data_IF_405970426442
#
_entry.id   IF_405970426442
#
_cell.length_a   1.000
_cell.length_b   1.000
_cell.length_c   1.000
_cell.angle_alpha   90.00
_cell.angle_beta   90.00
_cell.angle_gamma   90.00
#
_symmetry.space_group_name_H-M   'P 1'
#
loop_
_entity.id
_entity.type
_entity.pdbx_description
1 polymer ?
#
# COMPACT_ATOMS: atom_id res chain seq x y z
N UNK A 1 37.66 6.51 -73.00
CA UNK A 1 38.81 5.73 -72.66
C UNK A 1 39.13 6.23 -71.29
N UNK A 2 39.79 4.86 -70.72
CA UNK A 2 40.21 4.95 -69.87
C UNK A 2 40.21 5.78 -68.44
N UNK A 3 39.54 4.19 -67.38
CA UNK A 3 40.08 3.55 -66.44
C UNK A 3 41.78 3.74 -65.92
N UNK A 4 41.97 3.40 -65.00
CA UNK A 4 41.57 3.14 -63.74
C UNK A 4 42.67 3.10 -62.58
N UNK A 5 42.36 2.84 -61.13
CA UNK A 5 43.37 2.22 -60.14
C UNK A 5 44.56 3.07 -59.74
N UNK A 6 44.17 3.13 -57.93
CA UNK A 6 45.28 3.07 -56.88
C UNK A 6 45.58 4.22 -56.60
N UNK A 7 46.07 4.76 -55.56
CA UNK A 7 46.94 3.63 -54.25
C UNK A 7 46.50 4.08 -52.89
N UNK A 8 46.97 3.80 -51.90
CA UNK A 8 47.80 3.74 -50.96
C UNK A 8 47.81 4.76 -49.48
N UNK A 9 47.27 4.36 -48.37
CA UNK A 9 47.49 4.79 -46.77
C UNK A 9 48.93 5.21 -47.32
N UNK A 10 49.71 5.90 -45.66
CA UNK A 10 49.65 5.25 -44.15
C UNK A 10 49.67 6.07 -43.25
N UNK A 11 49.82 5.78 -42.04
CA UNK A 11 50.01 5.85 -40.54
C UNK A 11 49.46 7.36 -39.98
N UNK A 12 49.03 6.93 -38.59
CA UNK A 12 48.96 7.44 -37.14
C UNK A 12 48.40 8.83 -37.29
N UNK A 13 47.29 8.76 -36.45
CA UNK A 13 47.49 9.77 -35.05
C UNK A 13 45.91 9.24 -34.60
N UNK A 14 46.83 8.37 -32.90
CA UNK A 14 46.41 8.09 -31.86
C UNK A 14 45.31 9.34 -31.17
N UNK A 15 44.43 9.50 -31.45
CA UNK A 15 43.65 10.17 -30.30
C UNK A 15 43.30 9.46 -29.30
N UNK A 16 43.42 9.24 -27.99
CA UNK A 16 42.97 8.43 -27.39
C UNK A 16 42.00 9.29 -26.30
N UNK A 17 40.82 8.60 -25.98
CA UNK A 17 39.70 9.27 -25.47
C UNK A 17 40.35 10.27 -23.93
N UNK A 18 40.15 11.23 -23.65
CA UNK A 18 40.56 12.07 -22.79
C UNK A 18 39.25 11.46 -21.92
N UNK A 19 39.56 10.77 -20.76
CA UNK A 19 39.25 10.15 -19.50
C UNK A 19 38.98 11.60 -18.56
N UNK A 20 37.77 11.65 -18.00
CA UNK A 20 37.75 12.53 -16.78
C UNK A 20 38.26 11.93 -16.17
N UNK A 21 39.60 12.87 -15.15
CA UNK A 21 40.07 12.42 -13.81
C UNK A 21 38.91 12.93 -12.69
N UNK A 22 39.05 12.09 -12.02
CA UNK A 22 38.24 12.16 -10.54
C UNK A 22 38.67 12.91 -9.10
N UNK A 23 39.81 14.25 -9.83
CA UNK A 23 40.82 14.66 -9.15
C UNK A 23 40.89 15.98 -8.75
N UNK A 24 39.98 16.96 -9.30
CA UNK A 24 40.39 18.05 -8.75
C UNK A 24 38.87 18.65 -8.29
N UNK A 25 39.75 19.99 -7.56
CA UNK A 25 38.32 20.72 -6.22
C UNK A 25 37.58 19.83 -5.44
N UNK A 26 38.23 19.19 -4.15
CA UNK A 26 37.52 18.83 -3.04
C UNK A 26 38.93 20.09 -2.84
N UNK A 27 38.38 21.66 -2.22
CA UNK A 27 39.58 22.44 -1.64
C UNK A 27 38.51 23.74 -1.98
N UNK A 28 37.23 23.99 -0.79
CA UNK A 28 36.77 25.05 -0.35
C UNK A 28 36.05 24.32 1.30
N UNK A 29 36.91 23.87 1.57
CA UNK A 29 36.32 23.28 3.09
C UNK A 29 37.12 24.28 4.19
N UNK A 30 36.39 24.80 5.15
CA UNK A 30 36.69 25.01 6.59
C UNK A 30 36.53 26.70 6.84
N UNK A 31 34.83 27.07 6.32
CA UNK A 31 35.23 28.55 7.63
C UNK A 31 33.24 29.01 7.95
N UNK A 32 32.66 27.55 8.43
CA UNK A 32 31.37 27.78 8.89
C UNK A 32 31.26 26.38 9.85
N UNK A 33 32.23 25.90 10.49
CA UNK A 33 31.83 25.01 11.34
C UNK A 33 31.73 25.35 12.76
N UNK A 34 30.56 25.74 13.59
CA UNK A 34 30.21 25.70 14.97
C UNK A 34 30.08 26.97 15.62
N UNK A 35 28.87 27.37 15.79
CA UNK A 35 28.26 27.81 17.00
C UNK A 35 26.50 27.16 16.37
N UNK A 36 26.50 26.17 17.78
CA UNK A 36 26.24 26.30 18.86
C UNK A 36 24.64 26.16 18.33
N UNK A 37 23.37 24.93 18.80
CA UNK A 37 22.85 24.39 19.76
C UNK A 37 21.73 25.11 20.86
N UNK A 38 20.92 24.90 20.45
CA UNK A 38 20.03 25.32 21.63
C UNK A 38 18.59 25.97 20.63
N UNK A 39 17.91 25.64 19.86
CA UNK A 39 16.33 25.41 19.20
C UNK A 39 15.32 25.47 19.74
N UNK A 40 15.41 25.14 20.98
CA UNK A 40 14.46 25.04 21.69
C UNK A 40 14.34 25.74 23.23
N UNK A 41 13.42 26.58 23.32
CA UNK A 41 12.69 26.83 24.39
C UNK A 41 13.51 28.56 24.65
N UNK A 42 12.91 29.50 24.31
CA UNK A 42 12.96 30.80 24.60
C UNK A 42 12.22 31.58 23.85
N UNK A 43 10.27 31.63 24.25
CA UNK A 43 9.41 32.32 23.69
C UNK A 43 8.72 33.21 24.51
N UNK A 44 9.29 33.11 25.67
CA UNK A 44 9.25 34.22 26.51
C UNK A 44 9.91 35.73 26.67
N UNK A 45 9.59 37.08 26.86
CA UNK A 45 10.41 37.86 27.15
C UNK A 45 11.08 39.04 26.45
N UNK A 46 10.59 39.81 26.01
CA UNK A 46 11.20 41.46 25.44
C UNK A 46 9.41 41.96 25.47
N UNK A 47 9.02 42.52 27.15
CA UNK A 47 9.80 43.13 27.80
C UNK A 47 9.33 44.75 27.05
N UNK A 48 8.48 45.81 27.86
CA UNK A 48 8.21 46.95 27.84
C UNK A 48 6.40 46.88 28.57
N UNK A 49 6.60 47.46 29.47
CA UNK A 49 7.16 48.29 30.82
C UNK A 49 6.08 48.50 32.19
N UNK A 50 7.24 48.20 32.85
CA UNK A 50 6.86 49.20 34.12
C UNK A 50 6.56 48.02 35.42
N UNK A 51 8.09 48.79 36.50
CA UNK A 51 8.25 49.09 37.85
C UNK A 51 7.59 47.69 38.81
N UNK A 52 8.34 47.58 39.18
CA UNK A 52 8.50 47.23 41.05
C UNK A 52 8.78 47.95 41.33
N UNK A 53 7.62 48.74 42.73
CA UNK A 53 8.86 48.20 44.44
C UNK A 53 7.22 48.26 45.45
N UNK A 54 8.18 46.70 45.87
CA UNK A 54 7.27 46.63 47.55
C UNK A 54 6.33 47.60 48.07
N UNK A 55 5.46 46.13 49.09
CA UNK A 55 4.92 47.53 50.16
C UNK A 55 3.89 45.91 50.86
N UNK A 56 4.44 45.29 51.52
CA UNK A 56 3.99 45.09 53.17
C UNK A 56 2.81 44.96 53.30
N UNK A 57 1.93 43.99 54.03
CA UNK A 57 1.35 43.99 54.95
C UNK A 57 -0.08 44.13 55.24
N UNK A 58 -1.09 43.74 55.88
CA UNK A 58 -1.60 43.23 56.40
C UNK A 58 -2.99 42.23 56.89
N UNK A 59 -3.37 41.79 57.50
CA UNK A 59 -3.97 40.71 58.07
C UNK A 59 -5.78 40.79 57.93
N UNK A 60 -6.24 39.56 57.65
CA UNK A 60 -7.81 39.59 58.08
C UNK A 60 -7.91 38.09 58.38
N UNK A 61 -8.06 37.36 59.77
CA UNK A 61 -8.34 35.94 59.65
C UNK A 61 -9.79 36.12 60.43
N UNK A 62 -10.13 35.11 59.43
CA UNK A 62 -11.84 34.83 60.11
C UNK A 62 -11.74 33.23 59.56
N UNK A 63 -11.61 32.53 60.92
CA UNK A 63 -12.44 31.08 61.00
C UNK A 63 -13.06 30.76 61.27
N UNK A 64 -14.30 29.60 60.73
CA UNK A 64 -15.06 29.01 62.25
C UNK A 64 -15.62 27.67 60.92
N UNK A 65 -14.91 26.57 61.61
CA UNK A 65 -15.98 25.17 61.78
C UNK A 65 -16.34 24.85 60.72
N UNK A 66 -15.90 23.66 60.42
CA UNK A 66 -16.46 22.19 60.10
C UNK A 66 -18.42 22.22 60.52
N UNK A 67 -18.48 20.71 59.55
CA UNK A 67 -19.27 19.60 59.90
C UNK A 67 -18.74 18.61 58.58
N UNK A 68 -18.97 17.61 59.14
CA UNK A 68 -18.60 16.28 57.62
C UNK A 68 -20.28 15.68 57.72
N UNK A 69 -20.51 15.31 56.40
CA UNK A 69 -21.92 14.75 55.58
C UNK A 69 -21.02 13.41 55.51
N UNK A 70 -20.74 12.42 55.87
CA UNK A 70 -20.85 10.92 55.47
C UNK A 70 -22.02 10.52 54.60
N UNK A 71 -21.87 10.47 53.82
CA UNK A 71 -22.92 9.34 52.74
C UNK A 71 -22.22 8.10 51.76
N UNK A 72 -22.15 7.37 52.52
CA UNK A 72 -21.33 5.86 51.86
C UNK A 72 -22.58 5.38 50.84
N UNK A 73 -22.33 5.41 49.55
CA UNK A 73 -22.51 4.30 48.36
C UNK A 73 -22.81 4.56 47.33
N UNK A 74 -22.02 4.40 46.21
CA UNK A 74 -23.02 3.25 45.44
C UNK A 74 -22.17 2.05 45.15
N UNK A 75 -22.69 0.65 45.60
CA UNK A 75 -22.36 -0.16 44.64
C UNK A 75 -22.05 -0.89 43.30
N UNK A 76 -20.71 -0.93 42.83
CA UNK A 76 -21.76 -2.29 41.59
C UNK A 76 -19.69 -2.32 40.88
N UNK A 77 -18.93 -3.48 40.65
CA UNK A 77 -18.48 -3.42 40.04
C UNK A 77 -18.69 -3.56 38.78
N UNK A 78 -18.30 -3.24 37.50
CA UNK A 78 -18.29 -4.19 36.09
C UNK A 78 -17.15 -4.58 35.78
N UNK A 79 -16.91 -5.82 35.57
CA UNK A 79 -15.97 -6.80 34.52
C UNK A 79 -15.89 -6.00 33.06
N UNK A 80 -14.82 -5.49 32.73
CA UNK A 80 -15.34 -5.49 31.23
C UNK A 80 -14.98 -7.23 30.51
N UNK A 81 -16.47 -7.66 30.22
CA UNK A 81 -16.63 -9.10 30.07
C UNK A 81 -16.77 -7.87 28.48
N UNK A 82 -16.35 -8.12 27.52
CA UNK A 82 -16.89 -7.76 26.01
C UNK A 82 -18.27 -8.69 25.66
N UNK A 83 -19.41 -7.53 25.88
CA UNK A 83 -20.74 -8.35 26.04
C UNK A 83 -20.81 -8.20 24.51
N UNK A 84 -21.43 -9.03 23.14
CA UNK A 84 -21.64 -8.73 21.73
C UNK A 84 -23.20 -8.37 21.99
N UNK A 85 -23.23 -6.92 21.62
CA UNK A 85 -24.46 -6.38 21.17
C UNK A 85 -25.00 -6.61 20.31
N UNK A 86 -25.98 -6.68 20.49
CA UNK A 86 -27.16 -7.95 19.43
C UNK A 86 -28.19 -6.91 19.57
N UNK A 87 -27.44 -5.48 18.22
CA UNK A 87 -28.70 -4.39 18.04
C UNK A 87 -28.17 -4.31 16.21
N UNK A 88 -29.38 -5.34 15.60
CA UNK A 88 -29.67 -4.96 14.31
C UNK A 88 -31.15 -6.28 13.69
N UNK A 89 -31.95 -5.54 14.27
CA UNK A 89 -33.38 -5.69 13.89
C UNK A 89 -33.34 -5.39 12.37
N UNK A 90 -33.52 -6.15 11.67
CA UNK A 90 -33.95 -5.53 9.79
C UNK A 90 -32.87 -4.90 9.35
N UNK A 91 -32.14 -6.00 7.95
CA UNK A 91 -31.53 -5.21 7.05
C UNK A 91 -30.16 -6.37 6.32
N UNK A 92 -30.73 -7.14 5.51
CA UNK A 92 -29.66 -7.54 4.52
C UNK A 92 -27.72 -7.53 4.64
N UNK A 93 -27.30 -7.78 6.59
CA UNK A 93 -26.63 -7.98 6.70
C UNK A 93 -25.47 -9.73 6.85
N UNK A 94 -24.82 -10.29 6.45
CA UNK A 94 -24.70 -11.44 6.60
C UNK A 94 -23.11 -11.30 7.33
N UNK A 95 -23.08 -12.57 8.21
CA UNK A 95 -21.70 -12.68 8.62
C UNK A 95 -20.55 -13.38 8.11
N UNK A 96 -19.67 -12.75 8.89
CA UNK A 96 -18.22 -12.72 7.79
C UNK A 96 -18.00 -14.59 8.30
N UNK A 97 -17.29 -15.13 7.70
CA UNK A 97 -17.01 -16.38 7.64
C UNK A 97 -15.49 -16.66 8.76
N UNK A 98 -15.24 -17.52 9.58
CA UNK A 98 -13.88 -17.64 9.63
C UNK A 98 -12.60 -18.09 9.14
N UNK A 99 -11.98 -17.31 8.74
CA UNK A 99 -11.01 -17.19 7.63
C UNK A 99 -9.30 -17.89 7.93
N UNK A 100 -9.42 -17.91 9.37
CA UNK A 100 -8.02 -17.68 9.95
C UNK A 100 -7.92 -18.72 10.00
N UNK A 101 -6.16 -18.63 9.50
CA UNK A 101 -4.95 -20.19 8.84
C UNK A 101 -5.73 -21.15 7.94
N UNK A 102 -6.64 -20.24 7.53
CA UNK A 102 -7.15 -21.04 5.71
C UNK A 102 -5.79 -20.02 4.49
N UNK A 103 -5.78 -20.78 3.85
CA UNK A 103 -5.01 -20.10 2.50
C UNK A 103 -6.01 -18.85 2.03
N UNK A 104 -5.60 -17.92 1.67
CA UNK A 104 -5.93 -16.75 1.59
C UNK A 104 -6.26 -16.77 0.41
N UNK A 105 -6.29 -17.39 -0.78
CA UNK A 105 -6.95 -17.65 -2.28
C UNK A 105 -8.28 -18.03 -2.08
N UNK A 106 -8.32 -19.06 -1.46
CA UNK A 106 -9.82 -19.33 -1.30
C UNK A 106 -10.38 -19.01 -0.50
N UNK A 107 -10.10 -17.84 0.93
CA UNK A 107 -10.94 -17.12 1.66
C UNK A 107 -11.26 -16.69 0.75
N UNK A 108 -10.46 -15.55 0.15
CA UNK A 108 -11.14 -14.72 -0.83
C UNK A 108 -12.05 -14.91 -1.50
N UNK A 109 -12.06 -16.13 -2.47
CA UNK A 109 -13.06 -16.89 -3.20
C UNK A 109 -14.35 -17.15 -3.02
N UNK A 110 -14.12 -16.99 -1.39
CA UNK A 110 -15.41 -17.27 0.00
C UNK A 110 -15.85 -16.38 0.49
N UNK A 111 -15.53 -15.42 0.77
CA UNK A 111 -15.84 -14.10 0.86
C UNK A 111 -16.47 -13.53 -0.51
N UNK A 112 -15.86 -13.70 -1.25
CA UNK A 112 -16.31 -12.82 -2.69
C UNK A 112 -17.75 -13.48 -3.28
N UNK A 113 -17.96 -14.73 -3.35
CA UNK A 113 -18.71 -15.48 -3.24
C UNK A 113 -20.05 -15.49 -2.56
N UNK A 114 -20.01 -14.80 -1.21
CA UNK A 114 -20.73 -14.75 -0.30
C UNK A 114 -21.71 -13.51 0.17
N UNK A 115 -20.41 -12.25 0.07
CA UNK A 115 -21.04 -11.03 0.23
C UNK A 115 -21.44 -9.97 -1.08
N UNK A 116 -20.96 -10.98 -2.47
CA UNK A 116 -20.34 -9.95 -3.24
C UNK A 116 -19.13 -8.61 -3.43
N UNK A 117 -18.37 -8.87 -1.96
CA UNK A 117 -17.68 -7.78 -1.71
C UNK A 117 -16.27 -7.99 -2.54
N UNK A 118 -15.83 -6.78 -2.30
CA UNK A 118 -14.14 -6.83 -2.91
C UNK A 118 -13.24 -6.80 -1.42
N UNK A 119 -12.06 -7.91 -2.13
CA UNK A 119 -11.25 -8.04 -1.01
C UNK A 119 -9.93 -7.18 -1.31
N UNK A 120 -9.52 -6.66 -0.75
CA UNK A 120 -7.81 -6.49 -0.04
C UNK A 120 -7.11 -7.12 0.63
N UNK A 121 -5.96 -7.15 0.36
CA UNK A 121 -5.13 -8.29 0.59
C UNK A 121 -4.03 -7.55 1.31
N UNK A 122 -3.42 -7.78 1.89
CA UNK A 122 -2.63 -6.84 2.72
C UNK A 122 -1.50 -8.45 3.14
N UNK A 123 -0.40 -8.37 2.77
CA UNK A 123 0.78 -9.50 3.09
C UNK A 123 1.71 -8.87 4.29
N UNK A 124 2.03 -9.06 5.29
CA UNK A 124 2.78 -9.27 6.40
C UNK A 124 4.00 -10.47 6.65
N UNK A 125 5.47 -9.65 5.48
CA UNK A 125 6.68 -10.53 5.34
C UNK A 125 7.06 -10.77 7.00
N UNK A 126 6.65 -10.19 7.92
CA UNK A 126 7.75 -10.45 9.11
C UNK A 126 7.16 -11.58 10.28
N UNK A 127 5.38 -12.11 9.47
CA UNK A 127 4.95 -13.16 10.12
C UNK A 127 5.34 -14.78 10.20
N UNK A 128 5.82 -15.46 11.55
CA UNK A 128 5.86 -16.36 11.43
C UNK A 128 4.96 -17.27 11.02
N UNK A 129 4.12 -16.84 11.08
CA UNK A 129 3.14 -18.30 10.73
C UNK A 129 2.81 -19.02 9.10
N UNK A 130 2.15 -19.83 8.77
CA UNK A 130 2.36 -20.49 7.87
C UNK A 130 2.59 -19.42 6.52
N UNK A 131 3.28 -19.71 4.94
CA UNK A 131 2.52 -18.85 4.29
C UNK A 131 1.81 -19.15 3.56
N UNK A 132 1.48 -18.04 3.02
CA UNK A 132 0.27 -17.59 2.32
C UNK A 132 -1.54 -17.96 3.38
N UNK A 133 -1.15 -17.99 4.28
CA UNK A 133 -2.03 -17.99 5.09
C UNK A 133 -2.99 -16.95 6.11
N UNK A 134 -4.14 -16.74 6.24
CA UNK A 134 -4.84 -15.35 6.42
C UNK A 134 -4.28 -15.37 8.05
N UNK A 135 -3.89 -14.45 8.61
CA UNK A 135 -3.69 -14.01 10.11
C UNK A 135 -4.33 -13.25 10.70
N UNK A 136 -5.55 -12.17 10.16
CA UNK A 136 -6.48 -11.70 10.38
C UNK A 136 -7.37 -10.95 9.27
N UNK A 137 -8.60 -10.96 9.86
CA UNK A 137 -10.09 -10.22 8.80
C UNK A 137 -10.23 -9.03 9.10
N UNK A 138 -10.59 -8.15 8.78
CA UNK A 138 -11.64 -7.19 9.00
C UNK A 138 -12.42 -6.59 7.65
N UNK A 139 -13.80 -7.12 8.45
CA UNK A 139 -14.21 -7.18 9.84
C UNK A 139 -13.99 -8.76 10.03
N UNK A 140 -13.45 -9.18 11.39
CA UNK A 140 -13.40 -9.76 12.15
C UNK A 140 -14.48 -11.25 11.69
N UNK A 141 -13.92 -12.37 11.95
CA UNK A 141 -14.98 -13.87 11.80
C UNK A 141 -16.08 -13.20 12.94
N UNK A 142 -17.42 -13.28 13.01
CA UNK A 142 -18.72 -13.27 13.43
C UNK A 142 -19.18 -11.81 12.96
N UNK A 143 -18.59 -11.08 12.57
CA UNK A 143 -19.02 -9.80 12.21
C UNK A 143 -19.70 -9.30 11.24
N UNK A 144 -20.86 -8.32 11.38
CA UNK A 144 -21.49 -8.21 10.33
C UNK A 144 -20.93 -7.53 8.90
N UNK A 145 -21.45 -8.12 7.66
CA UNK A 145 -20.77 -7.50 6.74
C UNK A 145 -22.06 -7.60 5.50
N UNK A 146 -21.87 -6.02 5.36
CA UNK A 146 -22.76 -5.34 4.42
C UNK A 146 -22.40 -5.74 3.12
N UNK A 147 -23.95 -5.91 1.78
CA UNK A 147 -22.97 -6.38 0.67
C UNK A 147 -22.81 -4.90 -0.26
N UNK A 148 -21.64 -5.40 -0.90
CA UNK A 148 -20.87 -4.22 -1.75
C UNK A 148 -19.75 -3.41 -0.60
N UNK A 149 -19.87 -3.50 0.55
CA UNK A 149 -18.82 -2.99 1.04
C UNK A 149 -16.92 -4.03 0.87
N UNK A 150 -16.21 -3.02 1.53
CA UNK A 150 -14.88 -4.34 0.97
C UNK A 150 -14.60 -4.96 2.55
N UNK A 151 -13.80 -6.06 2.25
CA UNK A 151 -13.07 -6.64 3.48
C UNK A 151 -11.63 -6.75 3.26
N UNK A 152 -10.78 -6.21 4.81
CA UNK A 152 -9.30 -6.45 4.39
C UNK A 152 -8.75 -7.34 5.03
N UNK A 153 -8.32 -8.65 4.21
CA UNK A 153 -7.35 -9.61 4.89
C UNK A 153 -6.25 -9.36 4.98
N UNK A 154 -5.30 -9.88 5.99
CA UNK A 154 -3.84 -10.18 5.94
C UNK A 154 -3.56 -11.09 6.04
N UNK A 155 -2.67 -11.36 5.11
CA UNK A 155 -1.70 -12.82 4.94
C UNK A 155 -0.93 -13.01 5.46
N UNK A 156 0.05 -13.93 5.97
CA UNK A 156 1.68 -14.08 6.15
C UNK A 156 2.21 -14.49 5.38
N UNK A 157 3.87 -13.61 5.24
CA UNK A 157 4.66 -14.22 4.75
C UNK A 157 4.74 -13.08 3.37
N UNK A 158 5.40 -13.49 2.32
CA UNK A 158 5.78 -12.37 0.81
C UNK A 158 4.50 -12.14 0.66
N UNK A 159 4.35 -11.01 -0.55
CA UNK A 159 3.77 -11.23 -1.65
C UNK A 159 3.73 -12.31 -2.56
N UNK A 160 2.89 -13.14 -2.62
CA UNK A 160 2.85 -14.28 -3.66
C UNK A 160 3.21 -14.01 -4.98
N UNK A 161 4.08 -14.66 -5.85
CA UNK A 161 4.45 -14.75 -7.23
C UNK A 161 3.77 -15.83 -7.79
N UNK A 162 3.69 -15.50 -9.03
CA UNK A 162 2.97 -16.80 -9.89
C UNK A 162 3.72 -16.17 -11.49
N UNK A 163 3.80 -17.87 -12.71
CA UNK A 163 3.63 -18.00 -13.58
C UNK A 163 2.50 -16.92 -14.26
N UNK A 164 3.02 -16.05 -15.30
CA UNK A 164 2.06 -15.46 -16.19
C UNK A 164 1.41 -16.17 -16.92
N UNK A 165 0.12 -16.33 -16.84
CA UNK A 165 -0.63 -16.97 -17.33
C UNK A 165 -0.63 -17.07 -19.22
N UNK A 166 -0.66 -18.24 -20.05
CA UNK A 166 -0.71 -17.17 -21.63
C UNK A 166 -2.45 -16.73 -21.64
N UNK A 167 -2.59 -15.42 -22.24
CA UNK A 167 -4.03 -15.42 -22.27
C UNK A 167 -3.94 -14.28 -24.11
N UNK A 168 -2.45 -14.83 -24.85
CA UNK A 168 -2.54 -14.24 -26.09
C UNK A 168 -3.32 -14.99 -26.65
N UNK A 169 -4.49 -14.11 -28.20
CA UNK A 169 -4.99 -15.22 -29.23
C UNK A 169 -6.34 -15.13 -28.69
N UNK A 170 -6.59 -14.93 -27.12
CA UNK A 170 -8.01 -14.85 -26.44
C UNK A 170 -9.08 -14.08 -26.55
N UNK A 171 -10.33 -14.12 -26.46
CA UNK A 171 -10.96 -12.28 -26.58
C UNK A 171 -10.62 -11.88 -25.04
N UNK A 172 -10.23 -10.33 -25.61
CA UNK A 172 -10.42 -9.43 -24.07
C UNK A 172 -10.70 -10.18 -22.96
N UNK A 173 -12.48 -10.40 -23.15
CA UNK A 173 -13.26 -10.33 -22.05
C UNK A 173 -12.85 -11.72 -21.48
N UNK A 174 -12.44 -12.92 -22.04
CA UNK A 174 -11.96 -14.26 -21.32
C UNK A 174 -10.59 -14.09 -20.79
N UNK A 175 -10.01 -13.34 -21.28
CA UNK A 175 -8.45 -13.11 -20.89
C UNK A 175 -8.58 -12.09 -19.28
N UNK A 176 -9.20 -11.10 -19.28
CA UNK A 176 -9.31 -10.09 -18.30
C UNK A 176 -9.93 -11.09 -17.37
N UNK A 177 -11.08 -11.79 -17.31
CA UNK A 177 -11.37 -12.89 -16.28
C UNK A 177 -10.16 -13.63 -15.66
N UNK A 178 -9.38 -14.49 -16.25
CA UNK A 178 -8.69 -15.52 -16.07
C UNK A 178 -7.60 -15.01 -15.40
N UNK A 179 -7.40 -13.56 -15.81
CA UNK A 179 -5.79 -12.90 -15.20
C UNK A 179 -6.39 -12.13 -13.64
N UNK A 180 -7.48 -11.66 -13.74
CA UNK A 180 -8.37 -11.49 -12.11
C UNK A 180 -8.76 -12.47 -11.21
N UNK A 181 -8.79 -14.00 -11.74
CA UNK A 181 -9.01 -15.17 -11.24
C UNK A 181 -7.61 -15.35 -10.85
N UNK A 182 -6.29 -14.85 -11.00
CA UNK A 182 -5.12 -15.52 -10.90
C UNK A 182 -4.79 -14.51 -9.74
N UNK A 183 -5.26 -13.38 -9.92
CA UNK A 183 -5.42 -12.25 -8.73
C UNK A 183 -4.68 -11.49 -8.93
N UNK A 184 -4.22 -10.84 -10.71
CA UNK A 184 -3.62 -9.61 -11.26
C UNK A 184 -4.54 -9.11 -11.50
N UNK A 185 -4.37 -7.55 -11.32
CA UNK A 185 -5.72 -6.46 -11.93
C UNK A 185 -5.05 -6.36 -13.10
N UNK A 186 -6.39 -5.37 -13.89
CA UNK A 186 -5.93 -4.96 -15.32
C UNK A 186 -5.50 -3.41 -15.37
N UNK A 187 -4.37 -3.58 -15.82
CA UNK A 187 -3.71 -1.82 -15.83
C UNK A 187 -4.57 -1.37 -16.82
N UNK A 188 -4.27 -0.76 -17.69
CA UNK A 188 -4.82 -0.02 -18.98
C UNK A 188 -5.20 -1.43 -20.19
N UNK A 189 -5.85 -0.68 -20.61
CA UNK A 189 -5.98 -1.14 -21.97
C UNK A 189 -5.70 -0.61 -23.42
N UNK A 190 -5.01 -0.53 -24.08
CA UNK A 190 -4.26 0.28 -25.20
C UNK A 190 -4.83 0.35 -26.17
N UNK A 191 -5.43 -0.33 -27.16
CA UNK A 191 -6.05 -0.23 -27.93
C UNK A 191 -7.76 -0.61 -27.85
N UNK A 192 -8.07 -0.47 -26.40
CA UNK A 192 -9.50 -0.63 -26.22
C UNK A 192 -9.86 -2.24 -25.60
N UNK A 193 -11.19 -2.75 -25.67
CA UNK A 193 -11.39 -4.22 -24.61
C UNK A 193 -12.25 -5.07 -25.34
N UNK A 194 -12.28 -4.55 -26.72
CA UNK A 194 -12.64 -5.60 -27.62
C UNK A 194 -11.79 -6.34 -28.69
N UNK A 195 -12.75 -7.62 -28.73
CA UNK A 195 -11.71 -8.57 -30.08
C UNK A 195 -10.80 -9.53 -29.28
N UNK A 196 -9.44 -10.04 -29.57
CA UNK A 196 -8.60 -10.53 -29.46
C UNK A 196 -7.00 -9.84 -28.83
N UNK A 197 -6.95 -10.45 -27.67
CA UNK A 197 -5.48 -9.83 -27.32
C UNK A 197 -4.14 -10.34 -27.99
N UNK A 198 -3.89 -9.56 -28.75
CA UNK A 198 -2.65 -9.23 -29.58
C UNK A 198 -1.37 -9.38 -28.46
N UNK A 199 -1.73 -8.74 -27.40
CA UNK A 199 -0.25 -8.19 -26.95
C UNK A 199 -0.50 -8.25 -25.20
N UNK A 200 0.03 -8.43 -24.19
CA UNK A 200 -0.13 -8.28 -22.73
C UNK A 200 1.48 -7.39 -22.54
N UNK A 201 1.82 -6.42 -21.25
CA UNK A 201 2.84 -5.95 -21.25
C UNK A 201 4.12 -6.76 -20.45
N UNK A 202 3.22 -8.44 -19.63
CA UNK A 202 4.05 -9.17 -19.23
C UNK A 202 3.74 -10.35 -19.88
N UNK A 203 4.86 -11.19 -20.82
CA UNK A 203 4.92 -11.97 -21.79
C UNK A 203 4.60 -13.65 -20.54
N UNK A 204 3.95 -14.59 -21.16
CA UNK A 204 3.93 -15.53 -20.71
C UNK A 204 4.48 -16.50 -19.89
N UNK A 205 5.05 -17.31 -18.85
CA UNK A 205 5.95 -17.73 -18.10
C UNK A 205 6.52 -16.80 -17.43
N UNK A 206 6.60 -15.25 -17.38
CA UNK A 206 7.35 -14.63 -16.36
C UNK A 206 6.73 -14.31 -14.89
N UNK A 207 7.54 -14.24 -13.98
CA UNK A 207 6.82 -14.50 -12.55
C UNK A 207 6.08 -12.50 -12.33
N UNK A 208 4.89 -12.69 -12.51
CA UNK A 208 4.47 -11.89 -11.68
C UNK A 208 3.79 -11.55 -10.23
N UNK A 209 3.71 -10.67 -9.65
CA UNK A 209 3.61 -10.34 -8.28
C UNK A 209 1.93 -10.91 -8.09
N UNK A 210 1.10 -10.92 -6.71
CA UNK A 210 -0.64 -11.20 -6.44
C UNK A 210 -0.90 -9.73 -7.53
N UNK A 211 -1.46 -8.46 -6.39
CA UNK A 211 -2.06 -7.21 -7.39
C UNK A 211 -1.43 -6.84 -8.29
N UNK A 212 -0.33 -7.25 -9.37
CA UNK A 212 0.44 -6.69 -10.36
C UNK A 212 -0.59 -6.05 -11.16
N UNK A 213 -0.31 -4.59 -12.03
CA UNK A 213 -1.24 -4.48 -13.09
C UNK A 213 -0.53 -4.62 -14.49
N UNK A 214 -1.37 -5.58 -15.05
CA UNK A 214 -1.06 -5.83 -16.57
C UNK A 214 -1.66 -4.91 -17.47
N UNK A 215 -0.95 -4.43 -18.66
CA UNK A 215 -1.59 -3.56 -19.64
C UNK A 215 -1.95 -4.92 -20.85
N UNK A 216 -2.85 -4.42 -21.19
CA UNK A 216 -3.47 -5.63 -22.47
C UNK A 216 -3.60 -4.50 -23.92
N UNK A 217 -3.33 -5.13 -24.66
CA UNK A 217 -3.34 -4.58 -25.94
C UNK A 217 -4.57 -5.78 -26.92
N UNK A 218 -6.07 -5.24 -26.84
CA UNK A 218 -6.81 -5.47 -28.07
C UNK A 218 -6.73 -5.38 -28.71
N UNK A 219 -7.40 -6.41 -30.18
CA UNK A 219 -7.64 -6.06 -31.32
C UNK A 219 -8.60 -6.19 -31.78
N UNK A 220 -8.88 -6.20 -32.70
CA UNK A 220 -10.01 -6.46 -33.53
C UNK A 220 -10.26 -7.37 -33.75
N UNK A 221 -11.40 -8.09 -33.97
CA UNK A 221 -11.25 -10.10 -33.90
C UNK A 221 -10.90 -9.81 -35.66
N UNK A 222 -9.93 -11.15 -36.00
CA UNK A 222 -9.24 -11.49 -37.29
C UNK A 222 -10.73 -11.50 -37.76
N UNK A 223 -11.64 -11.35 -38.29
CA UNK A 223 -12.93 -11.72 -39.36
C UNK A 223 -11.71 -13.29 -39.41
N UNK A 224 -12.53 -14.38 -39.06
CA UNK A 224 -12.40 -16.12 -39.89
C UNK A 224 -11.96 -16.52 -41.46
N UNK A 225 -10.57 -15.89 -41.55
CA UNK A 225 -10.50 -16.07 -43.22
C UNK A 225 -11.14 -17.22 -43.68
N UNK A 226 -12.00 -16.66 -44.48
CA UNK A 226 -12.52 -18.37 -45.31
C UNK A 226 -11.74 -19.62 -45.52
N UNK A 227 -12.09 -20.74 -45.01
CA UNK A 227 -11.64 -21.64 -45.24
C UNK A 227 -11.68 -22.14 -47.00
N UNK A 228 -10.55 -22.31 -47.68
CA UNK A 228 -10.23 -22.38 -48.73
C UNK A 228 -10.30 -23.81 -48.58
N UNK A 229 -11.36 -23.72 -49.59
CA UNK A 229 -12.26 -25.35 -50.46
C UNK A 229 -12.35 -26.47 -49.89
#
# INVERSE_FOLDING_TARGET
MTDPWQETAPMTSSQRPRGFSPGTIALLATATVMLAVAGLAIGWYVAGTGAEPQAQASASPSAVVASPSPSPSPSELPSPTPEPSPSATGGGFQTMPDVLTRPFREARLEIMARFGVSVKVEFDEASTAAAESVLSSVPAAGQPVLRGTSVTIVVAGPRVRFPMPDVVGQSCSAAQKKLVEQGLRIGRYLNGRSGTVLAVSVPKDQEVGWNDAIDLTCGVAQSPSPAAG
#
